data_IF_536855153972
#
_entry.id   IF_536855153972
#
_cell.length_a   1.000
_cell.length_b   1.000
_cell.length_c   1.000
_cell.angle_alpha   90.00
_cell.angle_beta   90.00
_cell.angle_gamma   90.00
#
_symmetry.space_group_name_H-M   'P 1'
#
loop_
_entity.id
_entity.type
_entity.pdbx_description
1 polymer ?
#
# COMPACT_ATOMS: atom_id res chain seq x y z
N UNK A 1 45.72 -61.61 20.79
CA UNK A 1 45.68 -60.49 20.22
C UNK A 1 44.38 -59.84 21.35
N UNK A 2 45.35 -58.59 21.85
CA UNK A 2 46.29 -58.01 21.61
C UNK A 2 45.19 -56.19 21.12
N UNK A 3 44.88 -55.45 21.89
CA UNK A 3 45.01 -54.49 22.21
C UNK A 3 43.96 -53.18 21.64
N UNK A 4 43.29 -52.47 22.36
CA UNK A 4 44.32 -51.59 23.98
C UNK A 4 44.77 -50.01 22.87
N UNK A 5 44.49 -49.11 24.04
CA UNK A 5 44.69 -47.72 23.95
C UNK A 5 43.40 -46.68 23.13
N UNK A 6 42.71 -46.15 23.54
CA UNK A 6 42.89 -45.25 24.80
C UNK A 6 43.83 -43.97 24.38
N UNK A 7 43.54 -42.60 24.15
CA UNK A 7 43.98 -41.33 24.28
C UNK A 7 42.71 -40.59 24.08
N UNK A 8 42.03 -39.12 25.11
CA UNK A 8 42.70 -38.34 25.50
C UNK A 8 43.46 -37.25 24.87
N UNK A 9 43.70 -36.18 24.25
CA UNK A 9 44.15 -35.13 25.18
C UNK A 9 44.01 -33.97 24.21
N UNK A 10 43.88 -32.82 24.76
CA UNK A 10 44.02 -31.13 25.20
C UNK A 10 44.22 -30.31 23.78
N UNK A 11 42.62 -29.11 24.05
CA UNK A 11 43.27 -27.98 23.72
C UNK A 11 44.58 -27.35 22.81
N UNK A 12 43.90 -26.75 22.38
CA UNK A 12 44.64 -25.07 21.29
C UNK A 12 43.81 -24.12 21.70
N UNK A 13 44.17 -23.82 23.63
CA UNK A 13 44.65 -22.07 23.80
C UNK A 13 45.81 -21.12 23.10
N UNK A 14 45.42 -20.05 22.60
CA UNK A 14 46.73 -19.75 21.98
C UNK A 14 46.76 -18.03 22.63
N UNK A 15 47.66 -18.44 23.92
CA UNK A 15 47.33 -17.23 24.93
C UNK A 15 48.07 -16.06 24.21
N UNK A 16 47.71 -14.98 24.49
CA UNK A 16 48.80 -13.92 24.38
C UNK A 16 48.70 -13.36 25.71
N UNK A 17 49.48 -13.46 27.21
CA UNK A 17 49.54 -12.94 28.49
C UNK A 17 49.86 -11.60 28.13
N UNK A 18 49.16 -10.13 28.35
CA UNK A 18 49.49 -9.54 29.58
C UNK A 18 50.72 -8.83 30.32
N UNK A 19 50.51 -7.08 30.51
CA UNK A 19 51.36 -6.37 31.26
C UNK A 19 50.03 -5.74 32.32
N UNK A 20 49.99 -6.09 33.03
CA UNK A 20 49.43 -5.51 34.98
C UNK A 20 49.97 -3.84 35.09
N UNK A 21 49.73 -3.17 35.62
CA UNK A 21 50.78 -2.42 36.18
C UNK A 21 49.00 -1.96 37.23
N UNK A 22 48.52 -2.35 38.51
CA UNK A 22 49.22 -1.81 39.84
C UNK A 22 48.71 -0.14 39.70
N UNK A 23 47.85 0.03 40.52
CA UNK A 23 47.82 -0.33 42.19
C UNK A 23 46.78 0.52 42.87
N UNK A 24 46.15 -0.10 43.82
CA UNK A 24 45.58 0.03 44.85
C UNK A 24 45.05 1.86 45.50
N UNK A 25 43.72 1.75 46.22
CA UNK A 25 43.17 2.41 47.08
C UNK A 25 41.76 2.96 47.14
N UNK A 26 41.14 2.79 47.58
CA UNK A 26 40.13 3.09 49.35
C UNK A 26 39.60 4.82 49.16
N UNK A 27 38.61 4.69 49.53
CA UNK A 27 37.85 6.05 50.47
C UNK A 27 37.16 6.95 49.14
N UNK A 28 36.03 6.96 49.84
CA UNK A 28 34.78 8.47 49.66
C UNK A 28 35.64 9.43 49.91
N UNK A 29 35.17 10.20 48.78
CA UNK A 29 34.62 11.68 48.97
C UNK A 29 34.56 12.62 47.87
N UNK A 30 33.35 13.57 47.50
CA UNK A 30 33.21 14.62 46.78
C UNK A 30 32.87 14.72 45.23
N UNK A 31 32.02 15.25 44.92
CA UNK A 31 31.37 15.42 43.64
C UNK A 31 33.03 16.77 43.02
N UNK A 32 33.11 16.35 41.62
CA UNK A 32 33.57 17.11 40.92
C UNK A 32 32.43 17.24 39.56
N UNK A 33 32.12 18.25 39.43
CA UNK A 33 31.19 18.64 37.83
C UNK A 33 32.46 18.32 37.17
N UNK A 34 31.74 17.87 35.81
CA UNK A 34 32.73 17.91 34.34
C UNK A 34 33.08 16.32 33.48
N UNK A 35 32.26 15.69 33.04
CA UNK A 35 31.94 16.43 31.66
C UNK A 35 30.97 15.41 30.98
N UNK A 36 30.65 15.67 29.72
CA UNK A 36 29.53 15.82 28.95
C UNK A 36 29.14 13.93 28.25
N UNK A 37 29.10 13.24 28.79
CA UNK A 37 28.29 11.65 28.64
C UNK A 37 27.31 12.38 27.63
N UNK A 38 27.55 12.35 26.38
CA UNK A 38 26.24 12.48 25.11
C UNK A 38 25.24 11.40 25.12
N UNK A 39 24.50 11.62 25.94
CA UNK A 39 23.60 10.41 25.70
C UNK A 39 23.04 10.65 24.53
N UNK A 40 23.03 9.41 23.63
CA UNK A 40 22.54 9.12 22.05
C UNK A 40 21.39 9.12 22.57
N UNK A 41 20.81 9.53 21.71
CA UNK A 41 18.96 9.63 21.72
C UNK A 41 19.24 8.78 21.17
N UNK A 42 18.34 7.80 21.02
CA UNK A 42 17.96 6.45 19.58
C UNK A 42 16.90 7.37 19.30
N UNK A 43 17.18 8.03 17.94
CA UNK A 43 16.59 8.56 16.98
C UNK A 43 15.68 7.48 16.25
N UNK A 44 14.30 7.02 16.50
CA UNK A 44 13.83 6.15 15.39
C UNK A 44 14.24 6.93 13.78
N UNK A 45 14.08 6.20 12.97
CA UNK A 45 14.37 6.40 12.00
C UNK A 45 13.38 7.58 11.38
N UNK A 46 14.04 8.18 10.53
CA UNK A 46 12.90 9.54 10.12
C UNK A 46 11.95 9.14 9.25
N UNK A 47 10.98 8.94 9.29
CA UNK A 47 9.70 8.24 8.39
C UNK A 47 9.93 10.21 7.86
N UNK A 48 10.22 10.34 6.89
CA UNK A 48 10.45 11.28 5.81
C UNK A 48 8.80 11.06 5.33
N UNK A 49 7.94 11.96 6.04
CA UNK A 49 6.78 12.31 5.10
C UNK A 49 7.00 13.26 3.96
N UNK A 50 6.98 12.26 2.98
CA UNK A 50 6.89 13.37 1.40
C UNK A 50 5.38 13.33 1.26
N UNK A 51 4.96 14.74 1.28
CA UNK A 51 3.67 14.86 0.70
C UNK A 51 3.74 13.96 -0.57
N UNK A 52 2.57 13.36 -0.99
CA UNK A 52 2.50 12.55 -1.91
C UNK A 52 2.66 13.43 -2.83
N UNK A 53 2.81 13.57 -4.39
CA UNK A 53 2.68 14.24 -5.91
C UNK A 53 1.21 14.02 -6.22
N UNK A 54 0.44 14.18 -5.75
CA UNK A 54 -0.82 14.00 -5.84
C UNK A 54 -2.17 12.72 -4.96
N UNK A 55 -2.91 12.74 -4.95
CA UNK A 55 -4.02 11.99 -4.82
C UNK A 55 -3.94 10.58 -5.19
N UNK A 56 -4.20 9.66 -4.46
CA UNK A 56 -3.96 8.45 -5.22
C UNK A 56 -5.49 7.75 -6.03
N UNK A 57 -5.31 8.18 -7.50
CA UNK A 57 -6.80 8.57 -8.11
C UNK A 57 -6.45 7.54 -9.47
N UNK A 58 -7.27 6.90 -10.29
CA UNK A 58 -7.30 5.94 -11.76
C UNK A 58 -7.97 7.44 -12.60
N UNK A 59 -7.73 7.57 -13.77
CA UNK A 59 -8.28 8.64 -14.88
C UNK A 59 -9.67 8.11 -14.97
N UNK A 60 -10.26 9.73 -15.25
CA UNK A 60 -12.20 9.01 -15.03
C UNK A 60 -12.73 8.45 -15.98
N UNK A 61 -11.48 8.59 -17.38
CA UNK A 61 -12.03 7.05 -18.26
C UNK A 61 -11.61 5.79 -18.26
N UNK A 62 -10.90 5.25 -17.38
CA UNK A 62 -10.86 3.86 -17.08
C UNK A 62 -11.73 2.95 -16.94
N UNK A 63 -11.88 2.21 -17.85
CA UNK A 63 -13.18 0.82 -17.89
C UNK A 63 -13.09 0.24 -16.99
N UNK A 64 -14.09 -0.06 -16.00
CA UNK A 64 -14.02 -1.62 -15.34
C UNK A 64 -15.48 -2.23 -16.29
N UNK A 65 -15.70 -3.56 -16.04
CA UNK A 65 -16.51 -4.59 -16.32
C UNK A 65 -17.58 -4.46 -15.06
N UNK A 66 -18.99 -4.83 -15.46
CA UNK A 66 -20.32 -4.69 -14.35
C UNK A 66 -20.24 -5.88 -14.33
N UNK A 67 -21.18 -6.23 -13.22
CA UNK A 67 -21.92 -8.34 -13.13
C UNK A 67 -22.81 -7.99 -14.31
N UNK A 68 -23.30 -7.46 -15.20
CA UNK A 68 -23.93 -8.67 -16.42
C UNK A 68 -23.26 -7.93 -17.33
N UNK A 69 -22.00 -8.10 -17.30
CA UNK A 69 -20.56 -8.10 -18.56
C UNK A 69 -20.57 -6.84 -19.00
N UNK A 70 -21.45 -5.64 -19.15
CA UNK A 70 -21.13 -4.58 -19.71
C UNK A 70 -19.81 -3.48 -18.89
N UNK A 71 -19.66 -2.75 -19.81
CA UNK A 71 -18.05 -1.94 -19.36
C UNK A 71 -18.64 -0.35 -19.39
N UNK A 72 -17.96 -0.19 -18.23
CA UNK A 72 -18.62 1.30 -17.97
C UNK A 72 -16.89 2.44 -17.39
N UNK A 73 -17.15 3.51 -17.79
CA UNK A 73 -16.01 4.29 -17.37
C UNK A 73 -16.72 4.84 -15.91
N UNK A 74 -15.15 4.65 -14.82
CA UNK A 74 -14.91 5.38 -13.61
C UNK A 74 -16.16 6.29 -13.19
N UNK A 75 -15.68 7.34 -13.92
CA UNK A 75 -16.33 8.32 -13.68
C UNK A 75 -17.49 8.54 -13.87
N UNK A 76 -18.60 7.78 -14.24
CA UNK A 76 -20.15 7.28 -14.40
C UNK A 76 -20.48 6.37 -13.68
N UNK A 77 -19.64 5.66 -12.35
CA UNK A 77 -19.64 4.83 -11.70
C UNK A 77 -20.60 5.50 -10.45
N UNK A 78 -21.21 4.42 -9.91
CA UNK A 78 -22.32 4.91 -8.73
C UNK A 78 -22.16 3.57 -7.28
N UNK A 79 -22.29 4.41 -6.32
CA UNK A 79 -22.49 3.64 -5.11
C UNK A 79 -23.43 2.45 -5.46
N UNK A 80 -23.60 1.14 -4.63
CA UNK A 80 -24.32 -0.12 -4.73
C UNK A 80 -23.87 -0.38 -6.50
N UNK A 81 -23.18 -0.20 -7.29
CA UNK A 81 -22.70 -0.70 -8.27
C UNK A 81 -21.95 -1.65 -8.20
N UNK A 82 -22.20 -3.12 -8.41
CA UNK A 82 -20.93 -4.05 -8.63
C UNK A 82 -20.11 -4.15 -10.16
N UNK A 83 -19.10 -3.91 -9.54
CA UNK A 83 -17.76 -3.96 -10.46
C UNK A 83 -16.64 -5.13 -10.24
N UNK A 84 -15.89 -5.65 -11.53
CA UNK A 84 -15.23 -6.91 -11.12
C UNK A 84 -14.08 -6.62 -10.44
N UNK A 85 -13.34 -7.60 -9.78
CA UNK A 85 -12.27 -7.16 -9.09
C UNK A 85 -11.64 -8.50 -8.69
N UNK A 86 -10.35 -8.38 -8.04
CA UNK A 86 -9.23 -9.46 -8.61
C UNK A 86 -8.81 -9.71 -6.45
N UNK A 87 -9.51 -10.59 -6.34
CA UNK A 87 -9.18 -11.54 -4.66
C UNK A 87 -7.90 -12.22 -4.48
N UNK A 88 -6.85 -11.81 -3.79
CA UNK A 88 -5.96 -11.87 -2.83
C UNK A 88 -5.14 -13.16 -3.76
N UNK A 89 -6.07 -14.05 -3.66
CA UNK A 89 -5.58 -15.57 -3.94
C UNK A 89 -5.75 -15.71 -5.42
N UNK A 90 -5.89 -14.15 -6.47
CA UNK A 90 -5.77 -14.55 -8.03
C UNK A 90 -7.16 -14.66 -8.64
N UNK A 91 -8.35 -15.12 -7.94
CA UNK A 91 -9.71 -15.34 -7.88
C UNK A 91 -10.61 -13.54 -8.50
N UNK A 92 -11.54 -13.81 -9.27
CA UNK A 92 -11.73 -13.02 -10.49
C UNK A 92 -13.06 -12.54 -9.41
N UNK A 93 -13.70 -11.68 -9.38
CA UNK A 93 -15.09 -12.04 -8.76
C UNK A 93 -15.58 -10.33 -9.07
N UNK A 94 -16.89 -10.07 -8.27
CA UNK A 94 -17.66 -8.74 -8.04
C UNK A 94 -17.90 -8.00 -6.76
N UNK A 95 -17.48 -7.30 -6.98
CA UNK A 95 -18.18 -6.48 -5.56
C UNK A 95 -19.23 -5.28 -5.32
N UNK A 96 -19.98 -4.79 -4.77
CA UNK A 96 -20.30 -3.60 -4.89
C UNK A 96 -18.93 -2.43 -4.32
N UNK A 97 -19.55 -1.57 -5.34
CA UNK A 97 -18.69 0.20 -5.20
C UNK A 97 -19.41 0.78 -3.38
N UNK A 98 -19.13 1.24 -2.95
CA UNK A 98 -19.51 1.47 -1.54
C UNK A 98 -19.32 3.50 -1.72
N UNK A 99 -18.62 3.97 -2.12
CA UNK A 99 -18.24 5.29 -2.69
C UNK A 99 -17.14 5.57 -3.54
N UNK A 100 -17.23 7.11 -3.68
CA UNK A 100 -16.23 7.48 -3.98
C UNK A 100 -15.13 8.22 -3.07
N UNK A 101 -13.91 7.93 -2.84
CA UNK A 101 -13.21 8.63 -2.22
C UNK A 101 -12.28 10.06 -2.69
N UNK A 102 -12.76 10.01 -4.05
CA UNK A 102 -12.25 11.46 -4.31
C UNK A 102 -12.72 11.05 -6.01
N UNK A 103 -13.19 12.45 -6.27
CA UNK A 103 -13.69 12.56 -7.77
C UNK A 103 -13.30 13.59 -8.08
N UNK A 104 -12.82 14.43 -9.44
CA UNK A 104 -12.38 15.79 -9.47
C UNK A 104 -12.54 15.57 -11.18
N UNK A 105 -13.37 15.88 -11.68
CA UNK A 105 -13.60 16.00 -13.24
C UNK A 105 -12.93 16.20 -14.46
N UNK A 106 -13.22 17.95 -13.99
CA UNK A 106 -12.57 18.91 -14.30
C UNK A 106 -11.07 19.31 -13.96
N UNK A 107 -10.40 18.51 -13.46
CA UNK A 107 -9.17 18.86 -12.72
C UNK A 107 -7.39 18.06 -13.63
N UNK A 108 -7.13 18.61 -13.64
CA UNK A 108 -5.83 18.10 -14.17
C UNK A 108 -4.85 17.26 -13.10
N UNK A 109 -4.12 16.19 -13.81
CA UNK A 109 -3.08 15.73 -13.09
C UNK A 109 -2.28 14.46 -13.80
N UNK A 110 -1.14 14.11 -13.16
CA UNK A 110 0.24 13.28 -13.86
C UNK A 110 -0.48 12.04 -13.74
N UNK A 111 -0.40 11.18 -14.80
CA UNK A 111 -0.80 9.89 -14.85
C UNK A 111 0.46 9.15 -15.11
N UNK A 112 0.64 7.83 -15.10
CA UNK A 112 1.67 6.74 -15.23
C UNK A 112 0.70 6.30 -16.15
N UNK A 113 1.42 5.95 -17.70
CA UNK A 113 0.68 5.06 -18.54
C UNK A 113 1.49 3.79 -18.14
N UNK A 114 0.64 2.75 -18.01
CA UNK A 114 1.29 1.38 -18.27
C UNK A 114 0.90 0.56 -19.06
N UNK A 115 1.77 0.56 -20.45
CA UNK A 115 1.44 -0.31 -21.86
C UNK A 115 1.41 -1.68 -20.89
N UNK A 116 0.35 -2.58 -21.16
CA UNK A 116 0.74 -4.20 -21.12
C UNK A 116 0.41 -4.90 -22.26
N UNK A 117 1.44 -5.76 -22.68
CA UNK A 117 1.19 -6.90 -23.70
C UNK A 117 -0.14 -7.59 -23.62
N UNK A 118 -0.88 -7.60 -24.92
CA UNK A 118 -2.03 -8.54 -24.86
C UNK A 118 -3.15 -7.24 -24.92
N UNK A 119 -2.90 -6.11 -24.01
CA UNK A 119 -3.82 -4.79 -24.06
C UNK A 119 -3.67 -3.88 -25.26
N UNK A 120 -4.90 -2.88 -25.74
CA UNK A 120 -4.59 -2.01 -26.68
C UNK A 120 -4.25 -0.89 -26.29
N UNK A 121 -4.98 -0.36 -25.05
CA UNK A 121 -4.81 0.35 -23.87
C UNK A 121 -4.32 0.13 -22.85
N UNK A 122 -3.03 1.30 -22.15
CA UNK A 122 -2.65 1.22 -20.91
C UNK A 122 -3.88 2.19 -20.28
N UNK A 123 -3.17 0.81 -19.01
CA UNK A 123 -3.79 1.49 -17.40
C UNK A 123 -2.97 2.78 -17.15
N UNK A 124 -4.01 3.84 -16.52
CA UNK A 124 -3.61 5.23 -16.53
C UNK A 124 -3.51 5.83 -14.96
N UNK A 125 -2.73 5.42 -14.06
CA UNK A 125 -2.82 6.11 -12.70
C UNK A 125 -2.04 6.71 -12.51
N UNK A 126 -2.82 7.75 -10.93
CA UNK A 126 -1.23 8.85 -10.70
C UNK A 126 -0.29 7.94 -10.13
N UNK A 127 0.79 8.99 -10.13
CA UNK A 127 2.22 8.25 -9.18
C UNK A 127 1.73 7.37 -8.55
N UNK A 128 1.16 7.66 -7.23
CA UNK A 128 1.15 6.98 -6.07
C UNK A 128 -0.16 5.70 -5.73
N UNK A 129 -0.91 5.68 -7.09
CA UNK A 129 -1.74 4.67 -6.97
C UNK A 129 -1.17 3.36 -6.94
N UNK A 130 -1.91 2.25 -5.96
CA UNK A 130 -1.29 0.96 -5.76
C UNK A 130 -2.03 0.08 -6.92
N UNK A 131 -1.15 -0.50 -7.87
CA UNK A 131 -1.21 -1.65 -8.56
C UNK A 131 -0.46 -3.03 -7.99
N UNK A 132 -1.10 -4.00 -8.47
CA UNK A 132 -0.66 -5.48 -8.29
C UNK A 132 0.59 -5.53 -9.67
N UNK A 133 1.66 -5.17 -9.08
CA UNK A 133 2.75 -5.55 -10.15
C UNK A 133 4.11 -6.44 -9.41
N UNK A 134 4.93 -7.34 -9.94
CA UNK A 134 5.80 -8.17 -9.82
C UNK A 134 7.08 -8.41 -10.66
N UNK A 135 7.94 -8.63 -10.02
CA UNK A 135 9.41 -9.22 -10.79
C UNK A 135 9.11 -10.09 -11.12
N UNK A 136 8.66 -11.21 -10.17
CA UNK A 136 8.78 -12.82 -9.75
C UNK A 136 7.07 -13.29 -9.88
N UNK A 137 6.14 -13.26 -10.69
CA UNK A 137 4.78 -14.05 -10.42
C UNK A 137 4.94 -15.04 -9.58
N UNK A 138 3.73 -14.93 -9.05
CA UNK A 138 3.55 -16.39 -7.97
C UNK A 138 2.16 -16.66 -7.74
N UNK A 139 1.42 -16.85 -8.96
CA UNK A 139 -0.06 -17.70 -8.63
C UNK A 139 -1.20 -17.02 -8.27
N UNK A 140 -0.79 -15.90 -7.45
CA UNK A 140 -1.40 -14.54 -6.29
C UNK A 140 -0.82 -13.53 -6.92
N UNK A 141 -1.94 -12.37 -6.31
CA UNK A 141 -1.60 -10.56 -6.63
C UNK A 141 -0.17 -10.46 -5.20
N UNK A 142 0.08 -11.51 -4.76
CA UNK A 142 1.32 -10.68 -4.05
C UNK A 142 0.83 -9.37 -3.55
N UNK A 143 2.02 -8.53 -2.94
CA UNK A 143 1.62 -7.29 -2.40
C UNK A 143 1.81 -6.08 -3.30
N UNK A 144 0.83 -4.99 -3.50
CA UNK A 144 0.61 -4.04 -4.51
C UNK A 144 1.39 -2.90 -4.41
N UNK A 145 2.27 -2.05 -5.35
CA UNK A 145 3.53 -1.79 -5.26
C UNK A 145 2.66 -0.08 -6.00
N UNK A 146 3.79 1.08 -5.58
CA UNK A 146 3.02 2.47 -6.23
C UNK A 146 3.62 2.60 -7.76
N UNK A 147 2.61 2.86 -8.47
CA UNK A 147 2.40 2.62 -9.78
C UNK A 147 3.63 3.74 -10.55
N UNK A 148 4.48 5.01 -9.91
CA UNK A 148 5.50 5.23 -9.78
C UNK A 148 6.85 4.25 -9.98
N UNK A 149 6.81 2.71 -8.93
CA UNK A 149 7.49 2.14 -9.31
C UNK A 149 7.32 0.93 -10.51
N UNK A 150 6.71 0.59 -11.03
CA UNK A 150 6.52 0.07 -12.04
C UNK A 150 7.11 0.41 -13.31
N UNK A 151 7.84 -0.97 -13.76
CA UNK A 151 9.09 -0.37 -14.82
C UNK A 151 8.22 -1.63 -15.95
N UNK A 152 9.32 -1.17 -17.14
CA UNK A 152 9.32 -2.42 -18.51
C UNK A 152 9.86 -3.56 -17.74
N UNK A 153 8.92 -4.61 -18.50
CA UNK A 153 10.11 -6.02 -18.08
C UNK A 153 9.22 -6.73 -16.63
N UNK A 154 8.53 -5.61 -15.75
CA UNK A 154 8.04 -6.00 -14.85
C UNK A 154 5.96 -6.86 -15.12
N UNK A 155 5.88 -7.59 -14.22
CA UNK A 155 4.63 -8.55 -14.81
C UNK A 155 3.43 -7.82 -13.89
N UNK A 156 2.17 -7.65 -14.28
CA UNK A 156 1.00 -7.00 -14.09
C UNK A 156 -0.16 -8.36 -13.56
N UNK A 157 -1.31 -7.85 -13.56
CA UNK A 157 -2.04 -9.08 -13.40
C UNK A 157 -3.33 -8.60 -14.30
N UNK A 158 -4.17 -9.38 -14.97
CA UNK A 158 -4.86 -9.20 -15.85
C UNK A 158 -6.26 -10.20 -15.84
N UNK A 159 -6.97 -9.23 -16.32
CA UNK A 159 -8.16 -10.82 -16.51
C UNK A 159 -8.09 -11.17 -17.88
N UNK A 160 -8.69 -12.54 -18.26
CA UNK A 160 -8.64 -13.11 -19.43
C UNK A 160 -10.06 -13.49 -19.59
N UNK A 161 -10.61 -13.40 -20.58
CA UNK A 161 -12.04 -13.81 -20.38
C UNK A 161 -12.37 -15.54 -20.37
N UNK A 162 -11.30 -16.63 -20.41
CA UNK A 162 -11.89 -17.69 -20.40
C UNK A 162 -11.41 -18.35 -18.64
N UNK A 163 -10.76 -17.28 -18.14
CA UNK A 163 -10.37 -17.64 -17.01
C UNK A 163 -11.10 -16.69 -15.41
N UNK A 164 -11.31 -17.74 -14.60
CA UNK A 164 -11.72 -17.25 -13.53
C UNK A 164 -10.60 -16.66 -12.53
N UNK A 165 -9.79 -16.99 -13.09
CA UNK A 165 -8.04 -16.06 -12.57
C UNK A 165 -7.60 -14.94 -13.15
N UNK A 166 -6.96 -13.73 -12.24
CA UNK A 166 -6.28 -12.79 -13.04
C UNK A 166 -5.10 -13.95 -13.54
N UNK A 167 -4.24 -13.29 -14.79
CA UNK A 167 -3.25 -14.16 -15.75
C UNK A 167 -2.43 -12.96 -15.38
N UNK A 168 -1.05 -13.69 -15.28
CA UNK A 168 0.42 -12.67 -15.16
C UNK A 168 0.28 -12.24 -17.14
N UNK A 169 0.77 -10.92 -17.38
CA UNK A 169 1.23 -10.18 -18.54
C UNK A 169 1.98 -9.26 -18.28
N UNK A 170 3.65 -9.39 -19.09
CA UNK A 170 4.43 -8.14 -19.24
C UNK A 170 4.24 -6.73 -19.68
N UNK A 171 4.44 -6.11 -19.04
CA UNK A 171 5.00 -4.25 -18.76
C UNK A 171 5.56 -4.44 -19.80
N UNK A 172 5.38 -3.99 -20.86
CA UNK A 172 6.03 -2.94 -22.46
C UNK A 172 6.29 -2.22 -22.34
N UNK A 173 6.08 -1.26 -21.45
CA UNK A 173 6.07 0.17 -21.64
C UNK A 173 6.00 1.12 -20.54
N UNK A 174 6.42 1.84 -19.94
CA UNK A 174 6.09 2.66 -19.08
C UNK A 174 6.25 4.20 -19.88
N UNK A 175 5.12 5.18 -19.66
CA UNK A 175 5.26 6.72 -19.63
C UNK A 175 4.74 7.54 -18.85
N UNK A 176 4.85 9.17 -18.91
CA UNK A 176 4.08 9.68 -17.95
C UNK A 176 2.98 10.69 -19.10
N UNK A 177 1.82 11.24 -18.62
CA UNK A 177 0.99 12.36 -19.48
C UNK A 177 0.45 12.71 -18.56
N UNK A 178 0.09 14.47 -18.42
CA UNK A 178 -0.77 14.99 -17.98
C UNK A 178 -2.21 15.32 -18.81
N UNK A 179 -3.46 14.49 -17.88
CA UNK A 179 -4.63 14.19 -18.28
C UNK A 179 -5.74 14.73 -17.23
N UNK A 180 -6.89 14.93 -17.75
CA UNK A 180 -7.92 15.95 -17.12
C UNK A 180 -8.94 14.70 -16.43
N UNK A 181 -9.45 14.75 -15.18
CA UNK A 181 -10.37 14.14 -14.70
C UNK A 181 -9.91 12.78 -13.73
N UNK A 182 -10.34 12.59 -12.51
CA UNK A 182 -9.29 11.71 -11.44
C UNK A 182 -10.48 11.33 -11.05
N UNK A 183 -10.65 9.79 -11.04
CA UNK A 183 -11.36 9.43 -9.47
C UNK A 183 -10.68 8.09 -8.79
N UNK A 184 -11.40 8.09 -7.04
CA UNK A 184 -10.90 6.82 -6.34
C UNK A 184 -12.44 6.08 -5.93
N UNK A 185 -12.64 5.01 -6.89
CA UNK A 185 -13.70 4.44 -6.04
C UNK A 185 -13.32 3.25 -4.49
N UNK A 186 -13.84 3.29 -4.54
CA UNK A 186 -13.89 1.98 -2.91
C UNK A 186 -15.09 1.34 -3.25
N UNK A 187 -14.23 0.09 -3.41
CA UNK A 187 -14.95 -1.07 -3.39
C UNK A 187 -15.61 -2.09 -2.06
N UNK A 188 -16.15 -3.08 -1.60
CA UNK A 188 -16.29 -3.66 -0.46
C UNK A 188 -14.59 -4.57 -0.45
N UNK A 189 -14.55 -5.35 -1.08
CA UNK A 189 -13.19 -6.15 -1.32
C UNK A 189 -12.14 -5.26 -1.34
N UNK A 190 -11.68 -3.99 -1.61
CA UNK A 190 -10.50 -2.83 -1.89
C UNK A 190 -9.54 -3.41 -2.91
N UNK A 191 -10.26 -3.77 -3.56
CA UNK A 191 -9.64 -4.04 -5.10
C UNK A 191 -10.43 -3.60 -6.38
N UNK A 192 -9.92 -3.42 -7.42
CA UNK A 192 -10.45 -2.86 -8.74
C UNK A 192 -10.08 -3.64 -10.09
N UNK A 193 -10.69 -4.35 -10.62
CA UNK A 193 -10.07 -4.46 -11.93
C UNK A 193 -10.16 -3.44 -13.01
N UNK A 194 -9.11 -2.48 -13.02
CA UNK A 194 -9.03 -1.03 -14.35
C UNK A 194 -8.44 -1.23 -15.45
N UNK A 195 -8.66 -1.17 -16.14
CA UNK A 195 -9.09 -1.09 -18.09
C UNK A 195 -8.56 -3.12 -17.74
N UNK A 196 -9.35 -3.95 -16.87
CA UNK A 196 -8.73 -5.11 -16.57
C UNK A 196 -7.58 -5.29 -16.24
N UNK A 197 -7.26 -4.87 -15.37
CA UNK A 197 -5.47 -4.47 -15.08
C UNK A 197 -6.15 -4.74 -13.60
N UNK A 198 -5.27 -5.88 -12.49
CA UNK A 198 -5.43 -5.64 -10.85
C UNK A 198 -5.14 -4.16 -10.70
N UNK A 199 -5.71 -3.43 -9.24
CA UNK A 199 -5.19 -2.69 -8.83
C UNK A 199 -5.86 -2.44 -7.40
N UNK A 200 -5.22 -1.86 -6.26
CA UNK A 200 -5.78 -1.48 -5.20
C UNK A 200 -7.14 -0.26 -5.49
N UNK A 201 -7.72 -0.24 -4.18
CA UNK A 201 -8.73 1.23 -4.27
C UNK A 201 -7.96 2.12 -3.06
N UNK A 202 -7.14 1.98 -2.25
CA UNK A 202 -6.54 2.62 -1.61
C UNK A 202 -5.26 2.92 -2.30
N UNK A 203 -4.39 4.15 -1.42
CA UNK A 203 -3.54 3.90 -1.46
C UNK A 203 -2.62 5.20 0.07
N UNK A 204 -1.53 5.59 -0.40
CA UNK A 204 -0.72 6.59 0.32
C UNK A 204 -0.11 5.05 1.52
N UNK A 205 -0.42 4.61 2.22
CA UNK A 205 -0.10 2.92 2.87
C UNK A 205 -0.17 1.40 2.73
N UNK A 206 0.21 0.88 3.35
CA UNK A 206 0.25 -0.83 3.15
C UNK A 206 -1.51 -1.06 2.60
N UNK A 207 -1.79 -1.77 1.66
CA UNK A 207 -3.26 -2.57 1.43
C UNK A 207 -4.04 -2.45 2.72
N UNK A 208 -3.28 -3.55 3.00
CA UNK A 208 -3.65 -4.05 4.36
C UNK A 208 -4.13 -2.95 5.76
N UNK A 209 -3.07 -2.29 5.75
CA UNK A 209 -3.29 -1.11 6.53
C UNK A 209 -4.63 -0.31 6.44
N UNK A 210 -4.87 0.25 5.42
CA UNK A 210 -5.85 0.90 4.34
C UNK A 210 -7.03 0.28 4.50
N UNK A 211 -7.33 -0.99 3.95
CA UNK A 211 -8.15 -2.16 4.10
C UNK A 211 -8.57 -2.12 5.54
N UNK A 212 -7.94 -2.40 6.58
CA UNK A 212 -8.34 -2.23 8.33
C UNK A 212 -8.82 -0.91 8.59
N UNK A 213 -8.22 0.26 8.08
CA UNK A 213 -8.56 1.11 8.85
C UNK A 213 -10.27 1.74 8.11
N UNK A 214 -10.38 0.94 6.92
CA UNK A 214 -11.54 1.48 6.16
C UNK A 214 -12.58 0.07 6.61
N UNK A 215 -12.29 -0.73 7.51
CA UNK A 215 -13.46 -1.98 8.17
C UNK A 215 -14.22 -1.60 8.88
N UNK A 216 -14.36 -0.52 9.94
CA UNK A 216 -15.56 -0.23 10.60
C UNK A 216 -16.65 0.38 8.86
N UNK A 217 -16.10 1.43 8.64
CA UNK A 217 -16.65 2.13 7.50
C UNK A 217 -18.24 0.82 6.47
N UNK A 218 -16.55 0.17 6.06
CA UNK A 218 -17.25 -1.80 5.49
C UNK A 218 -18.51 -2.25 6.02
N UNK A 219 -18.13 -2.36 6.97
CA UNK A 219 -19.05 -3.42 8.10
C UNK A 219 -20.60 -2.59 8.09
N UNK A 220 -19.86 -1.49 8.63
CA UNK A 220 -21.55 -0.33 8.76
C UNK A 220 -22.45 -0.78 7.44
N UNK A 221 -21.65 -0.14 6.35
CA UNK A 221 -22.47 -0.47 4.95
C UNK A 221 -22.76 -1.81 4.76
N UNK A 222 -22.51 -2.34 5.07
CA UNK A 222 -22.65 -4.24 5.17
C UNK A 222 -24.19 -4.79 5.78
N UNK A 223 -23.81 -3.60 7.43
CA UNK A 223 -24.62 -4.28 7.97
C UNK A 223 -26.22 -3.11 7.79
N UNK A 224 -25.96 -2.18 7.22
CA UNK A 224 -27.40 -1.50 6.51
C UNK A 224 -28.24 -1.82 5.44
N UNK A 225 -26.98 -3.03 4.42
CA UNK A 225 -27.84 -3.58 3.11
C UNK A 225 -27.91 -5.09 3.32
N UNK A 226 -27.74 -5.65 4.60
CA UNK A 226 -28.26 -6.60 4.84
C UNK A 226 -29.43 -6.46 5.76
N UNK A 227 -30.09 -5.62 6.70
CA UNK A 227 -31.06 -4.93 7.36
C UNK A 227 -32.29 -3.99 6.72
N UNK A 228 -31.62 -3.05 5.92
CA UNK A 228 -32.57 -2.43 5.25
C UNK A 228 -33.01 -2.59 3.28
N UNK A 229 -32.10 -3.83 3.56
CA UNK A 229 -32.75 -3.81 1.75
C UNK A 229 -32.32 -3.06 0.99
N UNK A 230 -30.85 -2.43 0.39
CA UNK A 230 -30.93 -1.71 -0.45
C UNK A 230 -31.90 -0.67 -0.65
N UNK A 231 -31.81 0.49 0.61
CA UNK A 231 -32.59 1.99 0.25
C UNK A 231 -31.90 2.47 -0.46
N UNK A 232 -32.44 3.19 -1.86
CA UNK A 232 -32.11 4.24 -3.09
C UNK A 232 -31.22 5.47 -1.89
N UNK A 233 -30.53 5.59 -0.95
CA UNK A 233 -29.89 6.65 -0.88
C UNK A 233 -28.88 7.28 -2.35
N UNK A 234 -29.68 7.75 -2.77
CA UNK A 234 -28.99 8.57 -4.18
C UNK A 234 -27.87 9.61 -3.59
N UNK A 235 -26.81 8.69 -2.59
CA UNK A 235 -25.14 9.56 -2.57
C UNK A 235 -24.79 9.83 -4.26
N UNK A 236 -25.05 10.74 -4.52
CA UNK A 236 -24.59 11.28 -5.93
C UNK A 236 -23.07 11.42 -5.79
N UNK A 237 -22.07 10.93 -6.63
CA UNK A 237 -20.59 11.20 -5.90
C UNK A 237 -20.11 12.26 -6.16
N UNK A 238 -20.25 13.69 -5.06
CA UNK A 238 -19.89 14.52 -4.63
C UNK A 238 -18.60 15.00 -5.33
N UNK A 239 -18.00 15.73 -6.06
CA UNK A 239 -17.22 16.67 -6.30
C UNK A 239 -15.88 16.77 -5.18
N UNK A 240 -14.80 16.52 -5.20
CA UNK A 240 -14.13 16.21 -3.76
C UNK A 240 -13.19 15.12 -3.15
N UNK A 241 -12.93 15.16 -1.93
CA UNK A 241 -12.27 13.96 -1.25
C UNK A 241 -13.76 13.86 -0.48
N UNK A 242 -14.12 12.51 0.15
CA UNK A 242 -14.85 11.85 0.74
C UNK A 242 -15.07 12.15 2.20
N UNK A 243 -15.69 12.52 2.87
CA UNK A 243 -15.87 13.05 4.12
C UNK A 243 -14.77 12.13 5.31
N UNK A 244 -15.01 10.38 4.99
CA UNK A 244 -14.04 10.02 5.81
C UNK A 244 -12.76 9.72 5.52
N UNK A 245 -12.44 9.71 4.41
CA UNK A 245 -10.58 10.52 4.05
C UNK A 245 -10.39 11.16 4.52
N UNK A 246 -11.38 12.41 4.59
CA UNK A 246 -10.68 13.79 4.86
C UNK A 246 -11.25 13.43 6.61
N UNK A 247 -11.76 13.16 7.22
CA UNK A 247 -11.42 12.85 8.69
C UNK A 247 -10.29 11.67 9.14
N UNK A 248 -9.51 11.10 8.43
CA UNK A 248 -8.74 10.39 8.87
C UNK A 248 -7.51 11.19 7.92
N UNK A 249 -7.04 11.72 7.16
CA UNK A 249 -6.24 12.46 7.05
C UNK A 249 -6.26 13.46 7.98
N UNK A 250 -7.12 14.15 8.68
CA UNK A 250 -7.06 15.20 9.93
C UNK A 250 -6.18 14.75 11.01
N UNK A 251 -7.48 12.98 11.00
CA UNK A 251 -6.60 12.08 12.32
C UNK A 251 -5.15 12.19 11.72
N UNK A 252 -4.64 11.75 11.01
CA UNK A 252 -2.86 11.52 10.38
C UNK A 252 -2.07 12.68 10.43
N UNK A 253 -2.75 14.26 10.62
CA UNK A 253 -1.92 15.38 10.52
C UNK A 253 -2.02 15.65 11.85
N UNK A 254 -2.90 15.36 12.50
CA UNK A 254 -3.06 15.36 13.92
C UNK A 254 -2.10 14.80 15.29
N UNK A 255 -1.80 13.34 14.97
CA UNK A 255 -1.44 12.35 15.63
C UNK A 255 0.36 12.46 14.90
N UNK A 256 0.76 13.47 13.88
CA UNK A 256 1.94 13.07 13.52
C UNK A 256 2.57 14.74 13.29
N UNK A 257 1.56 15.78 13.62
CA UNK A 257 1.95 17.04 13.65
C UNK A 257 2.08 17.35 15.35
N UNK A 258 1.38 16.96 16.07
CA UNK A 258 1.17 16.82 17.60
C UNK A 258 2.32 16.50 17.68
N UNK A 259 3.67 16.74 17.79
CA UNK A 259 4.61 16.61 18.63
C UNK A 259 4.37 18.12 20.01
N UNK A 260 4.25 18.05 21.18
CA UNK A 260 4.16 18.80 21.92
C UNK A 260 5.53 19.37 21.95
N UNK A 261 5.27 20.66 21.45
CA UNK A 261 6.15 22.00 21.37
C UNK A 261 6.31 22.09 22.93
N UNK A 262 7.55 21.95 23.62
CA UNK A 262 7.19 22.85 24.98
C UNK A 262 7.41 21.67 25.81
N UNK A 263 8.42 21.17 26.45
CA UNK A 263 8.57 21.13 28.14
C UNK A 263 10.08 21.55 27.84
N UNK A 264 10.82 22.66 28.13
CA UNK A 264 12.27 23.07 28.32
C UNK A 264 12.42 23.06 30.12
#
# INVERSE_FOLDING_TARGET
MAQGNKAHIDDVIVAIESEENSSLGTTAQGYPYGTQDRYTSYQPPRYHYQEPEGPPCFLGETSVQLRDGSTRAMKDLKPGGWVQVAKPDGRIGYSPILCMLHREPDEKATFRQIYVQGKKEPISLTPNHLIYATKNPQGSLGLPIFAKDVKEGMVVFVAAEESEKVVPAKVREVSEIELCGFVAPLTQEGTIMADGVAASCYADFDHELSHKAFAPFRLLFGLKSAFLGVGKEKEEAKVGIHWYPKALMKVNKFLFHVRPDTAI
#
